data_IF_159450495548
#
_entry.id   IF_159450495548
#
_cell.length_a   1.000
_cell.length_b   1.000
_cell.length_c   1.000
_cell.angle_alpha   90.00
_cell.angle_beta   90.00
_cell.angle_gamma   90.00
#
_symmetry.space_group_name_H-M   'P 1'
#
loop_
_entity.id
_entity.type
_entity.pdbx_description
1 polymer ?
#
# COMPACT_ATOMS: atom_id res chain seq x y z
N UNK A 1 -9.43 -62.47 17.62
CA UNK A 1 -9.60 -61.46 18.37
C UNK A 1 -9.87 -59.40 18.30
N UNK A 2 -10.90 -59.53 17.91
CA UNK A 2 -11.25 -57.91 17.30
C UNK A 2 -11.47 -57.40 18.86
N UNK A 3 -11.43 -56.03 18.97
CA UNK A 3 -12.13 -54.95 19.98
C UNK A 3 -12.55 -54.33 19.34
N UNK A 4 -14.11 -53.48 19.42
CA UNK A 4 -14.75 -52.97 18.87
C UNK A 4 -14.35 -51.72 20.35
N UNK A 5 -13.97 -50.45 18.96
CA UNK A 5 -13.99 -49.44 19.90
C UNK A 5 -15.41 -48.38 19.83
N UNK A 6 -15.88 -48.06 21.21
CA UNK A 6 -17.11 -47.66 21.12
C UNK A 6 -17.07 -46.17 20.81
N UNK A 7 -17.91 -45.87 20.32
CA UNK A 7 -18.39 -44.46 19.88
C UNK A 7 -19.03 -43.97 20.65
N UNK A 8 -18.82 -42.84 21.58
CA UNK A 8 -19.82 -42.18 22.52
C UNK A 8 -19.94 -40.36 21.65
N UNK A 9 -21.09 -40.45 21.25
CA UNK A 9 -21.34 -39.07 21.00
C UNK A 9 -21.31 -38.09 22.41
N UNK A 10 -20.46 -37.36 22.68
CA UNK A 10 -20.96 -36.16 23.51
C UNK A 10 -21.22 -34.74 23.01
N UNK A 11 -22.61 -34.66 22.50
CA UNK A 11 -22.74 -33.82 22.48
C UNK A 11 -23.10 -32.38 23.65
N UNK A 12 -22.29 -31.28 23.63
CA UNK A 12 -21.72 -30.59 24.12
C UNK A 12 -22.42 -29.33 23.59
N UNK A 13 -23.72 -28.69 24.07
CA UNK A 13 -24.61 -27.80 23.81
C UNK A 13 -23.80 -26.65 25.11
N UNK A 14 -23.32 -25.77 24.37
CA UNK A 14 -22.86 -24.75 24.47
C UNK A 14 -23.62 -23.57 24.02
N UNK A 15 -24.71 -23.02 25.10
CA UNK A 15 -25.42 -21.43 24.59
C UNK A 15 -24.37 -20.49 24.51
N UNK A 16 -23.71 -19.62 24.27
CA UNK A 16 -22.87 -18.81 24.01
C UNK A 16 -23.94 -17.57 23.41
N UNK A 17 -25.08 -17.03 24.32
CA UNK A 17 -25.49 -15.47 24.33
C UNK A 17 -24.17 -14.32 24.69
N UNK A 18 -23.61 -14.03 22.92
CA UNK A 18 -23.03 -13.27 22.91
C UNK A 18 -23.47 -11.93 22.47
N UNK A 19 -23.94 -10.94 23.79
CA UNK A 19 -24.34 -9.43 23.74
C UNK A 19 -23.63 -8.44 22.64
N UNK A 20 -23.58 -8.39 21.54
CA UNK A 20 -23.31 -7.63 20.52
C UNK A 20 -22.96 -6.39 20.91
N UNK A 21 -22.08 -6.06 21.12
CA UNK A 21 -21.74 -4.67 21.41
C UNK A 21 -22.11 -3.14 20.50
N UNK A 22 -22.67 -2.56 21.75
CA UNK A 22 -23.56 -1.29 20.86
C UNK A 22 -22.12 -0.42 19.56
N UNK A 23 -23.12 -0.16 18.97
CA UNK A 23 -22.55 0.90 17.83
C UNK A 23 -21.68 1.96 18.47
N UNK A 24 -20.70 2.37 18.80
CA UNK A 24 -19.86 3.64 18.84
C UNK A 24 -19.94 4.01 17.24
N UNK A 25 -21.18 4.56 17.14
CA UNK A 25 -21.07 5.37 16.09
C UNK A 25 -20.38 6.95 16.23
N UNK A 26 -18.86 6.67 14.99
CA UNK A 26 -17.94 7.67 15.17
C UNK A 26 -18.56 8.93 14.85
N UNK A 27 -18.65 10.04 15.64
CA UNK A 27 -18.87 11.30 15.74
C UNK A 27 -17.53 12.12 15.28
N UNK A 28 -17.26 12.09 13.91
CA UNK A 28 -16.16 12.66 13.25
C UNK A 28 -16.39 13.40 11.99
N UNK A 29 -17.80 13.76 11.71
CA UNK A 29 -17.69 14.34 10.70
C UNK A 29 -18.42 15.62 10.29
N UNK A 30 -17.91 16.63 11.91
CA UNK A 30 -18.73 17.35 12.17
C UNK A 30 -17.46 18.68 11.91
N UNK A 31 -15.94 18.70 11.97
CA UNK A 31 -15.09 19.41 12.01
C UNK A 31 -14.45 19.89 10.36
N UNK A 32 -15.07 19.41 9.19
CA UNK A 32 -14.48 19.61 7.90
C UNK A 32 -15.21 20.23 7.07
N UNK A 33 -16.33 20.82 7.69
CA UNK A 33 -17.46 21.75 6.83
C UNK A 33 -17.51 23.15 7.33
N UNK A 34 -16.56 23.53 8.24
CA UNK A 34 -16.93 24.78 8.87
C UNK A 34 -15.76 26.11 8.37
N UNK A 35 -14.79 25.29 7.87
CA UNK A 35 -13.77 26.43 6.87
C UNK A 35 -13.97 26.76 5.59
N UNK A 36 -14.68 27.18 4.97
CA UNK A 36 -14.80 26.63 3.27
C UNK A 36 -13.77 27.97 2.69
N UNK A 37 -12.54 27.68 2.67
CA UNK A 37 -11.63 28.26 2.55
C UNK A 37 -10.39 26.87 2.40
N UNK A 38 -10.53 26.14 1.65
CA UNK A 38 -9.19 25.31 1.06
C UNK A 38 -8.48 26.19 0.61
N UNK A 39 -6.70 26.45 0.69
CA UNK A 39 -5.87 27.08 0.10
C UNK A 39 -5.76 26.38 -0.93
N UNK A 40 -6.41 26.91 -2.49
CA UNK A 40 -5.77 26.04 -3.56
C UNK A 40 -4.31 26.43 -3.62
N UNK A 41 -3.46 27.64 -3.13
CA UNK A 41 -2.10 28.04 -3.32
C UNK A 41 -1.47 26.52 -2.56
N UNK A 42 -1.75 26.14 -1.23
CA UNK A 42 -0.94 24.56 -1.11
C UNK A 42 -0.87 23.35 -2.09
N UNK A 43 -1.53 22.82 -2.91
CA UNK A 43 -1.28 22.17 -4.26
C UNK A 43 -0.40 22.66 -4.83
N UNK A 44 -0.47 24.34 -5.85
CA UNK A 44 0.31 24.38 -6.40
C UNK A 44 2.10 24.68 -6.25
N UNK A 45 2.08 24.26 -4.87
CA UNK A 45 3.51 24.51 -4.46
C UNK A 45 4.11 22.80 -4.39
N UNK A 46 3.36 21.53 -4.20
CA UNK A 46 3.29 20.27 -4.34
C UNK A 46 3.53 19.53 -5.95
N UNK A 47 2.76 19.95 -6.85
CA UNK A 47 3.21 19.77 -8.09
C UNK A 47 4.25 20.83 -8.81
N UNK A 48 4.79 21.73 -8.32
CA UNK A 48 5.93 22.75 -8.78
C UNK A 48 7.19 21.80 -7.84
N UNK A 49 7.02 20.95 -6.82
CA UNK A 49 8.48 20.43 -6.16
C UNK A 49 8.68 19.36 -6.66
N UNK A 50 8.13 18.33 -7.14
CA UNK A 50 7.36 17.09 -7.68
C UNK A 50 7.78 17.25 -9.20
N UNK A 51 9.27 17.61 -9.78
CA UNK A 51 9.79 17.59 -10.94
C UNK A 51 9.51 16.55 -11.51
N UNK A 52 8.67 16.14 -12.80
CA UNK A 52 8.65 15.11 -13.90
C UNK A 52 9.29 13.73 -13.79
N UNK A 53 10.75 13.63 -13.56
CA UNK A 53 12.03 12.84 -12.79
C UNK A 53 11.20 12.27 -11.84
N UNK A 54 10.54 12.96 -10.73
CA UNK A 54 10.73 12.07 -9.16
C UNK A 54 9.42 10.73 -10.13
N UNK A 55 8.66 10.37 -10.82
CA UNK A 55 7.72 9.59 -11.30
C UNK A 55 8.51 8.44 -12.20
N UNK A 56 9.47 8.19 -12.79
CA UNK A 56 10.03 7.34 -13.68
C UNK A 56 10.98 5.92 -13.27
N UNK A 57 11.06 6.53 -11.65
CA UNK A 57 11.34 5.05 -10.90
C UNK A 57 10.66 5.13 -9.89
N UNK A 58 9.59 4.11 -9.29
CA UNK A 58 9.85 3.21 -7.81
C UNK A 58 10.96 2.40 -8.70
N UNK A 59 12.02 3.10 -7.79
CA UNK A 59 13.07 2.12 -7.95
C UNK A 59 13.07 1.43 -6.06
N UNK A 60 13.60 0.29 -6.20
CA UNK A 60 13.55 -0.51 -4.90
C UNK A 60 14.54 0.20 -4.13
N UNK A 61 15.48 0.59 -4.49
CA UNK A 61 16.58 1.70 -4.00
C UNK A 61 16.00 3.05 -2.87
N UNK A 62 14.74 3.09 -3.28
CA UNK A 62 14.00 4.06 -2.49
C UNK A 62 13.14 3.38 -1.00
N UNK A 63 13.46 2.40 -1.36
CA UNK A 63 12.57 1.42 -0.10
C UNK A 63 13.89 1.59 1.19
N UNK A 64 15.05 1.49 0.55
CA UNK A 64 16.05 1.62 1.47
C UNK A 64 16.34 3.12 1.96
N UNK A 65 16.42 4.17 1.08
CA UNK A 65 16.34 4.94 1.02
C UNK A 65 15.23 6.34 1.79
N UNK A 66 13.91 5.80 1.61
CA UNK A 66 13.07 6.63 2.43
C UNK A 66 12.36 6.03 3.88
N UNK A 67 12.95 4.43 4.02
CA UNK A 67 12.88 3.71 4.90
C UNK A 67 13.97 3.90 6.29
N UNK A 68 15.25 4.04 5.73
CA UNK A 68 16.55 4.08 6.87
C UNK A 68 16.41 2.81 7.26
N UNK A 69 17.58 3.18 8.27
CA UNK A 69 17.38 1.93 9.60
C UNK A 69 16.13 1.69 10.57
N UNK A 70 15.29 2.96 10.34
CA UNK A 70 14.23 3.22 10.58
C UNK A 70 12.55 2.63 10.32
N UNK A 71 13.47 0.94 9.58
CA UNK A 71 12.46 -0.08 9.36
C UNK A 71 11.91 -0.84 10.68
N UNK A 72 12.68 0.08 11.78
CA UNK A 72 12.21 -0.91 13.30
C UNK A 72 11.29 -0.14 13.69
N UNK A 73 10.61 1.24 13.12
CA UNK A 73 10.01 1.72 14.20
C UNK A 73 8.20 1.90 13.36
N UNK A 74 8.02 0.53 12.63
CA UNK A 74 6.79 0.09 12.80
C UNK A 74 6.06 -0.66 13.22
N UNK A 75 5.76 -0.36 14.87
CA UNK A 75 5.15 -1.53 15.63
C UNK A 75 3.85 -2.09 15.39
N UNK A 76 4.07 -3.07 14.72
CA UNK A 76 3.32 -4.05 14.73
C UNK A 76 4.20 -4.35 16.17
N UNK A 77 3.67 -3.91 17.42
CA UNK A 77 4.86 -4.36 18.15
C UNK A 77 4.93 -5.17 18.91
N UNK A 78 6.12 -5.69 18.30
CA UNK A 78 7.39 -6.65 18.75
C UNK A 78 8.39 -7.04 18.30
N UNK A 79 9.17 -6.84 19.11
CA UNK A 79 10.65 -6.52 18.99
C UNK A 79 10.91 -7.86 18.51
N UNK A 80 11.52 -8.21 17.43
CA UNK A 80 12.02 -9.33 17.56
C UNK A 80 12.69 -10.60 18.41
N UNK A 81 12.91 -9.84 19.35
CA UNK A 81 12.90 -10.67 20.49
C UNK A 81 11.89 -11.10 21.44
N UNK A 82 10.63 -10.44 21.68
CA UNK A 82 9.43 -10.09 22.49
C UNK A 82 8.64 -11.59 21.39
N UNK A 83 8.72 -11.26 20.28
CA UNK A 83 7.71 -12.54 19.23
C UNK A 83 8.40 -13.44 18.73
N UNK A 84 8.33 -14.30 20.03
CA UNK A 84 9.23 -15.92 19.51
C UNK A 84 9.65 -16.45 18.33
N UNK A 85 10.89 -15.78 18.23
CA UNK A 85 11.33 -15.77 16.65
C UNK A 85 10.89 -16.95 15.81
N UNK A 86 10.29 -16.90 14.77
CA UNK A 86 9.91 -17.94 14.13
C UNK A 86 10.82 -17.30 12.73
N UNK A 87 11.91 -18.25 12.65
CA UNK A 87 13.46 -17.50 12.20
C UNK A 87 12.92 -17.67 10.42
N UNK A 88 11.73 -17.43 10.02
CA UNK A 88 11.40 -17.62 8.37
C UNK A 88 10.13 -17.39 8.08
N UNK A 89 9.54 -17.20 7.04
CA UNK A 89 8.05 -17.69 6.93
C UNK A 89 7.98 -18.74 5.93
N UNK A 90 8.89 -19.19 5.66
CA UNK A 90 9.28 -20.64 4.89
C UNK A 90 8.49 -21.96 5.35
N UNK A 91 8.47 -21.96 6.26
CA UNK A 91 7.38 -23.22 6.78
C UNK A 91 6.21 -23.27 6.54
N UNK A 92 5.75 -21.61 6.35
CA UNK A 92 3.79 -21.14 6.16
C UNK A 92 4.10 -21.35 4.71
N UNK A 93 4.82 -22.28 3.82
CA UNK A 93 4.74 -22.12 2.57
C UNK A 93 4.21 -23.60 2.38
N UNK A 94 3.22 -23.57 1.00
CA UNK A 94 2.63 -24.54 0.79
C UNK A 94 3.84 -25.66 -0.17
N UNK A 95 3.71 -26.86 -0.65
CA UNK A 95 4.42 -27.80 -0.85
C UNK A 95 4.97 -27.17 -2.57
N UNK A 96 3.94 -26.69 -3.53
CA UNK A 96 4.09 -25.92 -4.69
C UNK A 96 5.19 -24.99 -4.63
N UNK A 97 4.70 -24.06 -3.86
CA UNK A 97 5.18 -22.65 -3.26
C UNK A 97 6.86 -23.02 -2.94
N UNK A 98 6.92 -23.67 -1.95
CA UNK A 98 8.25 -24.29 -1.83
C UNK A 98 9.42 -24.76 -3.27
N UNK A 99 8.43 -25.31 -3.60
CA UNK A 99 9.18 -26.13 -5.35
C UNK A 99 9.58 -25.12 -5.99
N UNK A 100 8.81 -23.99 -6.42
CA UNK A 100 8.93 -22.70 -6.91
C UNK A 100 9.44 -22.11 -6.01
N UNK A 101 10.00 -21.73 -4.90
CA UNK A 101 10.66 -20.75 -4.46
C UNK A 101 12.40 -21.64 -4.43
N UNK A 102 12.48 -23.03 -4.42
CA UNK A 102 13.90 -23.74 -4.69
C UNK A 102 14.13 -23.29 -6.25
N UNK A 103 13.40 -23.29 -7.40
CA UNK A 103 13.72 -23.01 -8.39
C UNK A 103 14.12 -21.86 -8.88
N UNK A 104 13.53 -21.14 -8.34
CA UNK A 104 13.33 -19.35 -8.70
C UNK A 104 14.97 -19.25 -7.88
N UNK A 105 15.28 -19.27 -6.90
CA UNK A 105 16.88 -19.41 -6.04
C UNK A 105 18.18 -20.14 -7.00
N UNK A 106 17.46 -21.54 -7.33
CA UNK A 106 18.28 -21.91 -8.47
C UNK A 106 18.89 -21.13 -9.57
N UNK A 107 18.13 -20.69 -10.30
CA UNK A 107 17.49 -19.87 -11.24
C UNK A 107 18.64 -17.99 -11.76
N UNK A 108 18.23 -17.92 -10.22
CA UNK A 108 18.75 -16.29 -9.72
C UNK A 108 20.26 -16.55 -9.84
N UNK A 109 20.90 -17.44 -8.60
CA UNK A 109 22.04 -17.97 -8.79
C UNK A 109 22.71 -18.17 -9.69
N UNK A 110 22.33 -19.18 -10.82
CA UNK A 110 22.75 -19.71 -12.16
C UNK A 110 22.83 -17.96 -12.95
N UNK A 111 21.95 -17.14 -13.12
CA UNK A 111 21.49 -16.08 -14.14
C UNK A 111 22.86 -14.73 -13.05
N UNK A 112 22.78 -14.64 -12.02
CA UNK A 112 23.06 -13.35 -11.61
C UNK A 112 24.32 -13.21 -10.56
N UNK A 113 25.11 -14.83 -10.48
CA UNK A 113 25.96 -15.11 -9.85
C UNK A 113 25.99 -14.84 -8.21
N UNK A 114 25.12 -14.29 -7.93
CA UNK A 114 24.65 -13.67 -6.32
C UNK A 114 23.47 -14.49 -5.67
N UNK A 115 24.04 -15.07 -4.42
CA UNK A 115 23.04 -15.72 -3.32
C UNK A 115 21.75 -14.63 -3.54
N UNK A 116 20.78 -15.24 -3.74
CA UNK A 116 18.79 -14.51 -3.49
C UNK A 116 19.00 -13.49 -1.99
N UNK A 117 19.02 -14.20 -0.79
CA UNK A 117 19.10 -13.78 0.59
C UNK A 117 19.94 -12.21 0.30
N UNK A 118 20.97 -12.42 -0.17
CA UNK A 118 22.03 -11.07 -0.23
C UNK A 118 21.68 -9.99 -0.90
N UNK A 119 20.11 -9.54 -1.81
CA UNK A 119 19.46 -9.03 -2.28
C UNK A 119 18.97 -8.27 -1.75
N UNK A 120 17.99 -7.03 -1.09
CA UNK A 120 17.51 -6.76 -0.07
C UNK A 120 15.89 -6.61 -1.53
N UNK A 121 16.27 -6.23 -2.80
CA UNK A 121 15.34 -5.59 -3.38
C UNK A 121 15.03 -6.97 -4.04
N UNK A 122 15.04 -8.11 -4.13
CA UNK A 122 14.99 -9.12 -4.49
C UNK A 122 13.43 -9.92 -4.23
N UNK A 123 11.95 -9.84 -4.77
CA UNK A 123 11.13 -9.69 -4.70
C UNK A 123 10.77 -11.16 -6.31
N UNK A 124 10.14 -12.33 -5.27
CA UNK A 124 9.73 -13.63 -6.32
C UNK A 124 8.07 -13.53 -6.15
N UNK A 125 6.96 -13.71 -7.09
CA UNK A 125 5.90 -13.53 -7.17
C UNK A 125 5.58 -15.30 -7.13
N UNK A 126 5.23 -16.14 -5.86
CA UNK A 126 5.22 -17.22 -5.92
C UNK A 126 3.70 -17.70 -6.02
N UNK A 127 2.82 -17.23 -6.85
CA UNK A 127 1.87 -17.49 -7.50
C UNK A 127 2.01 -18.19 -8.78
N UNK A 128 2.91 -18.03 -9.49
CA UNK A 128 3.41 -18.52 -10.73
C UNK A 128 3.63 -19.98 -10.50
N UNK A 129 4.46 -19.78 -12.16
CA UNK A 129 4.80 -21.46 -12.65
C UNK A 129 6.44 -21.42 -12.69
N UNK A 130 7.35 -22.18 -12.71
CA UNK A 130 8.80 -21.79 -12.39
C UNK A 130 8.74 -21.88 -14.37
N UNK A 131 7.87 -22.20 -15.39
CA UNK A 131 8.59 -21.45 -16.37
C UNK A 131 8.07 -20.16 -16.73
N UNK A 132 6.41 -19.20 -15.63
CA UNK A 132 6.32 -17.92 -16.31
C UNK A 132 6.28 -16.92 -14.92
N UNK A 133 7.83 -17.10 -14.98
CA UNK A 133 8.11 -16.10 -13.36
C UNK A 133 8.20 -14.94 -13.71
N UNK A 134 7.35 -13.98 -12.50
CA UNK A 134 7.23 -12.80 -12.69
C UNK A 134 8.15 -12.46 -11.01
N UNK A 135 8.96 -11.47 -11.51
CA UNK A 135 10.65 -11.61 -10.16
C UNK A 135 11.02 -9.84 -10.31
N UNK A 136 11.45 -9.45 -9.44
CA UNK A 136 12.16 -8.32 -9.67
C UNK A 136 13.06 -8.54 -10.06
N UNK A 137 13.98 -9.62 -10.43
CA UNK A 137 15.58 -9.65 -10.57
C UNK A 137 16.09 -9.24 -11.47
N UNK A 138 15.26 -9.00 -12.88
CA UNK A 138 15.21 -8.21 -14.03
C UNK A 138 15.29 -6.91 -14.04
N UNK A 139 13.76 -6.10 -13.44
CA UNK A 139 13.46 -4.67 -13.71
C UNK A 139 14.02 -4.18 -12.16
N UNK A 140 14.57 -4.99 -11.45
CA UNK A 140 14.41 -4.04 -9.97
C UNK A 140 13.32 -3.42 -9.33
N UNK A 141 12.09 -3.67 -10.41
CA UNK A 141 10.92 -3.28 -9.71
C UNK A 141 9.93 -4.28 -9.07
N UNK A 142 9.36 -4.25 -7.84
CA UNK A 142 8.02 -4.76 -7.47
C UNK A 142 7.30 -5.79 -8.88
N UNK A 143 7.05 -6.74 -8.67
CA UNK A 143 5.83 -7.55 -9.45
C UNK A 143 4.70 -6.64 -9.22
N UNK A 144 4.15 -6.43 -10.41
CA UNK A 144 2.61 -5.57 -10.21
C UNK A 144 1.59 -6.66 -8.92
N UNK A 145 0.68 -6.26 -8.67
CA UNK A 145 -0.12 -6.92 -7.24
C UNK A 145 -1.29 -7.38 -8.10
N UNK A 146 -0.99 -7.97 -7.89
CA UNK A 146 -2.70 -9.04 -8.78
C UNK A 146 -3.71 -9.52 -7.73
N UNK A 147 -4.80 -9.82 -8.44
CA UNK A 147 -5.59 -9.94 -7.50
C UNK A 147 -5.66 -11.69 -6.93
N UNK A 148 -5.00 -12.51 -7.52
CA UNK A 148 -4.46 -13.90 -6.98
C UNK A 148 -4.09 -14.08 -5.56
N UNK A 149 -4.78 -14.99 -4.91
CA UNK A 149 -3.85 -15.54 -3.58
C UNK A 149 -2.19 -15.34 -3.54
N UNK A 150 -1.64 -15.30 -4.78
CA UNK A 150 -0.48 -15.39 -4.76
C UNK A 150 0.81 -14.65 -3.77
N UNK A 151 1.82 -15.14 -2.88
CA UNK A 151 2.90 -14.50 -2.34
C UNK A 151 4.02 -13.90 -2.63
N UNK A 152 4.05 -12.27 -2.97
CA UNK A 152 5.14 -12.13 -2.97
C UNK A 152 6.43 -12.00 -2.14
N UNK A 153 7.28 -13.16 -2.00
CA UNK A 153 8.05 -13.37 -1.21
C UNK A 153 9.84 -12.38 -1.54
N UNK A 154 9.68 -11.98 -0.35
CA UNK A 154 11.37 -11.63 0.22
C UNK A 154 12.18 -12.44 0.51
N UNK A 155 13.20 -12.92 -0.33
CA UNK A 155 14.67 -14.30 0.16
C UNK A 155 15.52 -13.54 1.38
N UNK A 156 15.39 -11.55 1.24
CA UNK A 156 16.40 -11.22 2.02
C UNK A 156 15.77 -11.43 3.44
N UNK A 157 14.76 -11.26 3.74
CA UNK A 157 13.91 -11.27 4.68
C UNK A 157 12.96 -12.70 4.95
N UNK A 158 13.31 -13.43 4.29
CA UNK A 158 12.42 -14.79 4.47
C UNK A 158 11.14 -14.87 4.69
N UNK A 159 10.34 -13.48 4.22
CA UNK A 159 8.88 -13.60 4.21
C UNK A 159 8.61 -12.90 3.00
N UNK A 160 6.85 -13.34 3.14
CA UNK A 160 6.09 -12.08 2.27
C UNK A 160 6.10 -10.44 2.43
N UNK A 161 5.76 -10.27 1.71
CA UNK A 161 5.57 -8.78 1.59
C UNK A 161 4.27 -8.75 2.62
N UNK A 162 4.17 -7.84 3.79
CA UNK A 162 3.21 -7.58 4.07
C UNK A 162 1.93 -6.22 3.82
N UNK A 163 0.67 -6.10 4.23
CA UNK A 163 0.20 -4.98 3.84
C UNK A 163 0.50 -3.67 3.12
N UNK A 164 1.10 -3.02 4.70
CA UNK A 164 1.51 -1.84 4.61
C UNK A 164 2.91 -1.85 3.24
N UNK A 165 3.82 -2.94 3.15
CA UNK A 165 5.00 -2.96 2.42
C UNK A 165 4.25 -2.92 0.62
N UNK A 166 3.09 -3.81 0.60
CA UNK A 166 2.10 -3.64 -0.81
C UNK A 166 1.71 -1.78 -1.17
N UNK A 167 0.92 -1.91 0.08
CA UNK A 167 0.60 0.00 0.19
C UNK A 167 1.56 1.07 -0.57
N UNK A 168 2.54 0.73 0.20
CA UNK A 168 3.97 1.16 -0.26
C UNK A 168 4.27 1.43 -1.86
N UNK A 169 4.19 0.29 -2.13
CA UNK A 169 4.49 0.23 -3.67
C UNK A 169 3.15 0.67 -4.47
N UNK A 170 2.44 1.39 -4.08
CA UNK A 170 1.58 1.89 -4.79
C UNK A 170 1.57 3.30 -4.54
N UNK A 171 2.26 3.86 -3.92
CA UNK A 171 2.94 5.35 -3.46
C UNK A 171 1.50 6.00 -2.26
N UNK A 172 0.80 4.78 -1.37
CA UNK A 172 0.12 5.35 -0.38
C UNK A 172 1.16 5.86 1.04
N UNK A 173 0.50 6.72 1.45
CA UNK A 173 1.57 7.89 2.55
C UNK A 173 1.42 6.95 4.17
N UNK A 174 1.85 5.73 3.98
CA UNK A 174 2.16 4.92 4.53
C UNK A 174 3.69 4.77 6.00
N UNK A 175 4.77 5.11 5.37
CA UNK A 175 5.50 5.73 5.87
C UNK A 175 5.41 6.95 6.71
N UNK A 176 6.10 7.53 7.71
CA UNK A 176 6.00 8.56 8.55
C UNK A 176 7.23 9.87 7.56
N UNK A 177 8.29 8.96 7.24
CA UNK A 177 9.03 10.34 6.11
C UNK A 177 7.94 10.57 5.00
N UNK A 178 7.92 8.83 4.49
CA UNK A 178 6.59 9.57 2.82
C UNK A 178 5.31 10.50 3.16
N UNK A 179 4.89 10.21 4.41
CA UNK A 179 3.58 11.24 4.66
C UNK A 179 3.92 12.31 5.35
N UNK A 180 5.15 12.65 5.41
CA UNK A 180 5.49 14.46 5.74
C UNK A 180 6.17 14.30 4.60
N UNK A 181 6.70 14.40 3.83
CA UNK A 181 7.28 14.83 2.46
C UNK A 181 6.28 14.94 1.15
N UNK A 182 4.98 13.96 1.41
CA UNK A 182 3.53 14.64 0.69
C UNK A 182 2.61 15.16 1.40
N UNK A 183 3.05 15.83 3.03
CA UNK A 183 2.20 17.02 3.44
C UNK A 183 1.32 16.21 4.22
N UNK A 184 1.01 14.93 3.97
CA UNK A 184 -0.29 14.56 4.20
C UNK A 184 -0.52 13.51 5.90
N UNK A 185 -1.51 13.50 6.36
CA UNK A 185 -1.24 12.46 7.51
C UNK A 185 -0.92 11.26 7.44
N UNK A 186 -0.34 10.79 7.85
CA UNK A 186 -0.03 9.13 7.78
C UNK A 186 -1.00 7.93 7.40
N UNK A 187 -1.42 7.31 6.60
CA UNK A 187 -2.54 6.11 6.38
C UNK A 187 -2.32 4.99 7.42
N UNK A 188 -3.14 5.36 8.66
CA UNK A 188 -3.22 3.89 9.51
C UNK A 188 -3.34 2.96 8.85
N UNK A 189 -2.85 1.35 9.38
CA UNK A 189 -3.38 -0.12 8.16
C UNK A 189 -3.51 -0.88 9.51
N UNK A 190 -5.10 -0.61 10.36
CA UNK A 190 -5.30 -0.95 11.34
C UNK A 190 -5.72 -2.83 10.87
N UNK A 191 -6.83 -2.85 9.47
CA UNK A 191 -6.92 -4.17 8.91
C UNK A 191 -5.73 -4.64 7.55
N UNK A 192 -4.81 -5.25 8.40
CA UNK A 192 -4.35 -5.83 7.30
C UNK A 192 -4.80 -7.01 6.09
N UNK A 193 -5.97 -7.53 6.46
CA UNK A 193 -6.57 -8.36 5.37
C UNK A 193 -7.12 -7.77 4.58
N UNK A 194 -7.91 -6.26 4.82
CA UNK A 194 -8.60 -5.40 3.96
C UNK A 194 -7.28 -4.28 3.09
N UNK A 195 -6.48 -3.96 3.83
CA UNK A 195 -5.53 -3.14 3.28
C UNK A 195 -4.64 -3.98 1.98
N UNK A 196 -4.89 -5.46 2.31
CA UNK A 196 -3.92 -6.55 1.18
C UNK A 196 -4.74 -6.49 0.16
N UNK A 197 -6.41 -6.55 0.43
CA UNK A 197 -7.54 -6.53 -0.92
C UNK A 197 -7.43 -5.43 -1.23
N UNK A 198 -7.36 -3.97 -0.83
CA UNK A 198 -7.38 -2.77 -1.70
C UNK A 198 -6.41 -2.83 -2.27
N UNK A 199 -4.64 -3.05 -2.02
CA UNK A 199 -3.93 -3.26 -3.00
C UNK A 199 -3.63 -4.22 -3.49
N UNK A 200 -4.69 -5.10 -3.77
CA UNK A 200 -4.90 -5.59 -5.06
C UNK A 200 -5.53 -5.13 -6.17
N UNK A 201 -6.23 -4.23 -5.87
CA UNK A 201 -7.31 -3.53 -6.75
C UNK A 201 -7.30 -1.96 -7.04
N UNK A 202 -6.19 -1.63 -5.96
CA UNK A 202 -5.83 0.04 -6.24
C UNK A 202 -5.04 0.50 -7.45
N UNK A 203 -5.25 1.52 -8.31
CA UNK A 203 -4.09 2.54 -8.84
C UNK A 203 -2.52 2.83 -8.35
N UNK A 204 -2.07 2.72 -8.73
CA UNK A 204 -0.66 3.42 -8.23
C UNK A 204 -1.40 4.83 -7.53
N UNK A 205 -0.89 5.30 -6.85
CA UNK A 205 -1.50 6.63 -6.37
C UNK A 205 -0.91 7.85 -7.27
N UNK A 206 -0.03 8.22 -7.40
CA UNK A 206 0.30 8.87 -8.40
C UNK A 206 -0.31 8.95 -9.70
N UNK A 207 -0.58 7.86 -10.16
CA UNK A 207 -1.43 7.83 -11.55
C UNK A 207 -3.04 8.37 -10.66
N UNK A 208 -3.68 8.16 -9.94
CA UNK A 208 -4.71 8.66 -9.28
C UNK A 208 -4.82 10.48 -9.21
N UNK A 209 -3.82 10.77 -8.87
CA UNK A 209 -3.24 11.92 -8.75
C UNK A 209 -3.38 12.75 -9.92
N UNK A 210 -2.65 12.24 -11.13
CA UNK A 210 -2.44 12.88 -12.34
C UNK A 210 -3.82 13.05 -13.22
N UNK A 211 -4.54 11.87 -13.13
CA UNK A 211 -5.71 12.06 -13.87
C UNK A 211 -7.16 13.34 -13.00
N UNK A 212 -7.04 13.15 -11.92
CA UNK A 212 -7.34 14.05 -10.83
C UNK A 212 -7.01 15.05 -11.48
N UNK A 213 -5.50 15.60 -11.28
CA UNK A 213 -5.39 16.96 -11.80
C UNK A 213 -5.89 17.21 -13.44
N UNK A 214 -6.03 16.20 -14.34
CA UNK A 214 -5.85 16.10 -15.48
C UNK A 214 -7.70 16.56 -15.49
N UNK A 215 -8.54 15.87 -14.87
CA UNK A 215 -9.72 16.46 -15.02
C UNK A 215 -10.49 17.38 -13.93
N UNK A 216 -9.68 18.05 -13.11
CA UNK A 216 -9.86 19.46 -12.91
C UNK A 216 -9.28 20.58 -13.55
N UNK A 217 -8.20 20.16 -14.38
CA UNK A 217 -7.86 21.44 -15.41
C UNK A 217 -8.79 21.63 -16.72
N UNK A 218 -9.82 20.17 -16.75
CA UNK A 218 -11.02 20.56 -17.88
C UNK A 218 -12.08 20.84 -17.40
N UNK A 219 -12.28 21.11 -16.24
CA UNK A 219 -13.17 21.84 -15.93
C UNK A 219 -12.74 23.14 -15.92
N UNK A 220 -13.40 23.94 -16.51
CA UNK A 220 -13.47 25.66 -16.70
C UNK A 220 -14.40 25.95 -15.78
N UNK A 221 -14.28 27.13 -14.42
CA UNK A 221 -15.05 27.50 -13.66
C UNK A 221 -16.29 28.18 -14.50
N UNK A 222 -17.67 27.28 -14.81
CA UNK A 222 -18.92 27.41 -15.36
C UNK A 222 -19.22 28.82 -15.35
N UNK A 223 -18.87 29.70 -14.05
CA UNK A 223 -19.03 30.88 -14.34
C UNK A 223 -18.10 32.06 -13.21
N UNK A 224 -16.89 32.42 -13.99
CA UNK A 224 -16.25 33.35 -14.23
C UNK A 224 -17.21 34.28 -14.66
N UNK A 225 -18.40 34.58 -14.02
CA UNK A 225 -19.09 36.26 -14.59
C UNK A 225 -17.79 37.11 -14.23
N UNK A 226 -18.01 37.78 -14.96
CA UNK A 226 -16.51 38.87 -14.67
C UNK A 226 -16.67 39.43 -13.63
N UNK A 227 -15.65 39.60 -12.40
CA UNK A 227 -15.91 40.54 -11.74
C UNK A 227 -16.18 42.32 -11.75
N UNK A 228 -16.04 42.49 -13.27
CA UNK A 228 -16.57 43.73 -13.85
C UNK A 228 -18.92 43.95 -14.25
N UNK A 229 -18.86 43.11 -14.09
CA UNK A 229 -20.22 42.79 -13.13
C UNK A 229 -20.87 43.09 -11.91
N UNK A 230 -20.07 43.62 -10.97
CA UNK A 230 -20.34 43.98 -9.75
C UNK A 230 -19.89 45.42 -9.56
N UNK A 231 -19.36 45.91 -10.41
CA UNK A 231 -18.90 47.73 -9.83
C UNK A 231 -18.31 48.50 -10.55
N UNK A 232 -18.68 48.50 -12.34
CA UNK A 232 -18.13 49.73 -12.80
C UNK A 232 -19.54 50.28 -13.75
N UNK A 233 -20.52 51.01 -12.90
CA UNK A 233 -21.41 51.46 -12.78
C UNK A 233 -20.99 53.32 -12.34
N UNK A 234 -19.79 53.37 -12.28
CA UNK A 234 -19.63 54.94 -11.77
C UNK A 234 -18.57 55.18 -12.83
N UNK A 235 -18.85 55.88 -14.09
CA UNK A 235 -18.27 57.22 -15.11
C UNK A 235 -18.21 57.17 -15.97
N UNK A 236 -19.34 57.82 -16.62
CA UNK A 236 -19.54 58.08 -17.87
C UNK A 236 -19.82 57.93 -19.57
N UNK A 237 -20.26 58.78 -20.43
CA UNK A 237 -20.00 59.74 -20.44
C UNK A 237 -21.44 60.82 -20.51
N UNK A 238 -21.77 61.78 -20.31
CA UNK A 238 -22.39 62.80 -20.03
C UNK A 238 -22.67 63.53 -21.93
N UNK A 239 -23.33 63.06 -22.45
CA UNK A 239 -23.82 64.20 -23.56
C UNK A 239 -23.81 65.06 -23.22
N UNK A 240 -23.03 66.16 -24.39
CA UNK A 240 -23.39 67.16 -24.85
C UNK A 240 -23.87 67.38 -26.18
#
# INVERSE_FOLDING_TARGET
>A
MATCIDERDVEMHSECDSEAPEKQQWQHEDMLTKSGHFPQVAWRVVVNKLGVDAIEALHMGMINKLYGRHYEYFPISVKPADAGHAPSWVYLLNDREKKVLSTLNKTYKTKFKKQPTAEPNLVFFLGDSDKRTTWSATSGRVPTLRMNRGKLFLPSKRRWLCAVEKLATLGFPVAPGQAMAMEVPQLPVLDIHRASLIAGNSMNFANVCIVQLVALTCFAPHDCVSLADFGLWLNGPVCC
#
